data_IF_688267320155
#
_entry.id   IF_688267320155
#
_cell.length_a   1.000
_cell.length_b   1.000
_cell.length_c   1.000
_cell.angle_alpha   90.00
_cell.angle_beta   90.00
_cell.angle_gamma   90.00
#
_symmetry.space_group_name_H-M   'P 1'
#
loop_
_entity.id
_entity.type
_entity.pdbx_description
1 polymer ?
#
# COMPACT_ATOMS: atom_id res chain seq x y z
N UNK A 1 -6.98 -21.39 17.47
CA UNK A 1 -6.04 -20.54 17.16
C UNK A 1 -6.34 -19.82 15.96
N UNK A 2 -6.72 -18.58 16.17
CA UNK A 2 -7.79 -17.82 15.00
C UNK A 2 -6.91 -17.69 14.12
N UNK A 3 -7.80 -17.97 12.72
CA UNK A 3 -6.96 -17.46 11.41
C UNK A 3 -7.90 -16.56 11.21
N UNK A 4 -7.13 -15.28 11.08
CA UNK A 4 -7.68 -14.45 10.03
C UNK A 4 -7.99 -14.37 8.92
N UNK A 5 -8.79 -14.76 8.09
CA UNK A 5 -8.81 -14.52 6.27
C UNK A 5 -9.74 -13.12 6.18
N UNK A 6 -8.83 -12.04 5.92
CA UNK A 6 -9.50 -11.01 5.63
C UNK A 6 -9.51 -10.94 4.32
N UNK A 7 -9.71 -12.04 3.45
CA UNK A 7 -9.93 -11.94 1.62
C UNK A 7 -11.14 -12.35 1.29
N UNK A 8 -12.17 -13.24 2.98
CA UNK A 8 -13.46 -14.28 2.81
C UNK A 8 -14.43 -12.91 2.38
N UNK A 9 -14.85 -12.87 1.21
CA UNK A 9 -15.64 -11.68 1.07
C UNK A 9 -15.30 -10.25 0.45
N UNK A 10 -15.10 -10.12 -0.92
CA UNK A 10 -14.67 -9.59 -1.94
C UNK A 10 -16.27 -8.35 -1.64
N UNK A 11 -16.80 -8.13 -1.09
CA UNK A 11 -18.24 -7.58 -0.76
C UNK A 11 -18.01 -6.25 -0.38
N UNK A 12 -16.75 -5.70 0.37
CA UNK A 12 -16.55 -4.57 0.68
C UNK A 12 -16.33 -3.65 -0.38
N UNK A 13 -17.23 -3.14 -0.85
CA UNK A 13 -17.64 -1.94 -2.18
C UNK A 13 -16.76 -0.48 -1.76
N UNK A 14 -16.31 -0.06 -0.49
CA UNK A 14 -15.95 1.20 0.09
C UNK A 14 -14.66 0.47 0.79
N UNK A 15 -13.48 0.42 -0.05
CA UNK A 15 -12.21 0.89 0.80
C UNK A 15 -12.03 2.22 1.50
N UNK A 16 -11.72 2.11 2.92
CA UNK A 16 -11.91 3.12 3.47
C UNK A 16 -10.53 4.20 3.13
N UNK A 17 -10.21 3.91 2.41
CA UNK A 17 -8.46 4.83 1.97
C UNK A 17 -8.64 4.55 0.59
N UNK A 18 -7.94 5.83 0.05
CA UNK A 18 -7.59 5.77 -1.79
C UNK A 18 -5.65 5.11 -1.62
N UNK A 19 -6.04 5.05 -2.66
CA UNK A 19 -4.68 4.46 -3.37
C UNK A 19 -3.04 5.62 -2.56
N UNK A 20 -3.45 6.66 -2.79
CA UNK A 20 -2.82 7.40 -2.80
C UNK A 20 -2.04 7.60 -0.70
N UNK A 21 -3.18 7.44 -0.37
CA UNK A 21 -3.02 7.30 1.45
C UNK A 21 -2.55 5.98 1.81
N UNK A 22 -2.69 4.87 1.32
CA UNK A 22 -2.30 3.86 1.13
C UNK A 22 -0.25 3.68 0.93
N UNK A 23 -0.14 4.46 0.08
CA UNK A 23 1.32 5.00 -0.87
C UNK A 23 1.58 5.88 0.50
N UNK A 24 1.31 6.76 0.88
CA UNK A 24 1.50 7.42 1.95
C UNK A 24 1.76 6.76 2.84
N UNK A 25 1.08 6.05 3.60
CA UNK A 25 1.21 5.19 5.21
C UNK A 25 2.56 4.54 4.85
N UNK A 26 2.56 4.02 3.43
CA UNK A 26 3.67 2.88 3.80
C UNK A 26 4.84 3.20 3.78
N UNK A 27 4.72 4.77 2.89
CA UNK A 27 5.94 5.57 3.14
C UNK A 27 7.11 6.04 4.37
N UNK A 28 5.39 6.01 4.99
CA UNK A 28 5.58 6.83 6.31
C UNK A 28 6.54 5.93 7.01
N UNK A 29 6.14 4.45 7.18
CA UNK A 29 6.54 3.83 7.88
C UNK A 29 7.89 2.51 6.91
N UNK A 30 8.71 3.88 6.35
CA UNK A 30 9.77 3.37 5.93
C UNK A 30 9.81 2.14 4.44
N UNK A 31 8.81 1.51 4.23
CA UNK A 31 8.88 0.57 3.36
C UNK A 31 8.31 1.55 1.89
N UNK A 32 8.62 0.24 0.86
CA UNK A 32 8.26 0.45 -0.74
C UNK A 32 6.61 0.34 -1.05
N UNK A 33 5.72 1.10 -1.32
CA UNK A 33 4.54 0.93 -1.75
C UNK A 33 4.60 0.20 -3.14
N UNK A 34 3.76 -1.22 -3.39
CA UNK A 34 4.48 -1.91 -4.66
C UNK A 34 2.76 -2.69 -4.74
N UNK A 35 1.98 -1.89 -6.13
CA UNK A 35 0.87 -3.13 -6.03
C UNK A 35 1.23 -4.22 -7.07
N UNK A 36 0.57 -5.43 -6.43
CA UNK A 36 0.84 -6.54 -7.13
C UNK A 36 -0.48 -7.00 -7.64
N UNK A 37 -0.28 -8.56 -8.69
CA UNK A 37 -1.36 -9.21 -8.92
C UNK A 37 -1.15 -10.45 -8.28
N UNK A 38 -2.29 -11.34 -8.59
CA UNK A 38 -2.75 -12.44 -7.40
C UNK A 38 -1.52 -13.53 -7.06
N UNK A 39 -0.55 -13.49 -8.30
CA UNK A 39 0.36 -14.32 -8.26
C UNK A 39 2.53 -13.83 -7.74
N UNK A 40 2.07 -12.30 -7.05
CA UNK A 40 2.78 -11.20 -6.80
C UNK A 40 3.45 -10.57 -7.41
N UNK A 41 3.40 -10.74 -8.55
CA UNK A 41 4.09 -10.22 -9.90
C UNK A 41 3.85 -8.46 -9.57
N UNK A 42 5.28 -7.59 -9.91
CA UNK A 42 4.70 -6.56 -9.50
C UNK A 42 3.96 -5.59 -10.77
N UNK A 43 2.72 -4.91 -10.62
CA UNK A 43 1.91 -4.12 -11.53
C UNK A 43 2.70 -2.92 -11.60
N UNK A 44 2.87 -2.36 -10.20
CA UNK A 44 3.25 -1.12 -10.37
C UNK A 44 3.70 -0.42 -8.90
N UNK A 45 5.32 0.15 -8.88
CA UNK A 45 6.14 0.93 -8.00
C UNK A 45 5.64 2.19 -7.73
N UNK A 46 5.20 2.25 -6.45
CA UNK A 46 4.95 3.86 -6.07
C UNK A 46 6.15 4.42 -5.26
N UNK A 47 7.50 3.95 -5.27
CA UNK A 47 8.57 4.59 -4.42
C UNK A 47 8.87 6.00 -5.04
N UNK A 48 8.66 6.51 -6.29
CA UNK A 48 9.19 7.65 -6.94
C UNK A 48 7.97 8.33 -7.03
N UNK A 49 6.46 8.14 -6.64
CA UNK A 49 5.36 9.29 -6.40
C UNK A 49 5.38 10.03 -5.12
N UNK A 50 5.85 10.06 -3.88
CA UNK A 50 6.00 10.51 -2.85
C UNK A 50 6.32 12.14 -3.08
N UNK A 51 5.48 13.05 -2.25
CA UNK A 51 5.99 14.38 -2.23
C UNK A 51 7.44 14.40 -2.04
N UNK A 52 8.66 15.41 -2.27
CA UNK A 52 9.87 15.62 -1.97
C UNK A 52 9.84 16.24 -0.22
N UNK A 53 9.14 16.18 0.45
CA UNK A 53 8.74 16.52 2.06
C UNK A 53 8.64 15.06 2.76
N UNK A 54 8.06 14.42 1.84
CA UNK A 54 8.33 12.80 2.85
C UNK A 54 9.88 12.15 2.53
N UNK A 55 10.63 12.55 1.84
CA UNK A 55 11.66 12.21 0.97
C UNK A 55 12.87 12.81 1.76
N UNK A 56 12.80 13.97 2.20
CA UNK A 56 13.77 14.33 3.20
C UNK A 56 14.06 13.94 4.30
N UNK A 57 12.80 13.36 4.79
CA UNK A 57 13.06 13.06 6.46
C UNK A 57 13.21 11.66 6.41
N UNK A 58 13.51 10.93 5.42
CA UNK A 58 14.54 9.50 5.44
C UNK A 58 15.90 9.90 5.60
N UNK A 59 16.44 10.30 5.27
CA UNK A 59 17.97 11.07 5.32
C UNK A 59 18.28 11.33 6.72
#
# INVERSE_FOLDING_TARGET
PTKIYSMAGSEEQNPAMSTEELVMLISQAKRRPVERDTLYNVVKDYSGSLPLDVQASLN
#
